data_IF_660035302773
#
_entry.id   IF_660035302773
#
_cell.length_a   1.000
_cell.length_b   1.000
_cell.length_c   1.000
_cell.angle_alpha   90.00
_cell.angle_beta   90.00
_cell.angle_gamma   90.00
#
_symmetry.space_group_name_H-M   'P 1'
#
loop_
_entity.id
_entity.type
_entity.pdbx_description
1 polymer ?
#
# COMPACT_ATOMS: atom_id res chain seq x y z
N UNK A 1 -67.21 0.99 19.65
CA UNK A 1 -66.96 0.79 21.36
C UNK A 1 -65.35 1.19 20.94
N UNK A 2 -65.51 2.24 21.47
CA UNK A 2 -65.10 2.79 22.88
C UNK A 2 -63.82 1.50 23.84
N UNK A 3 -63.02 1.90 24.23
CA UNK A 3 -62.10 3.27 24.66
C UNK A 3 -60.13 2.83 24.89
N UNK A 4 -59.41 3.63 24.93
CA UNK A 4 -59.17 4.39 25.40
C UNK A 4 -57.81 3.74 26.48
N UNK A 5 -56.44 4.47 26.06
CA UNK A 5 -55.42 5.36 27.14
C UNK A 5 -54.69 4.34 27.83
N UNK A 6 -53.04 5.02 28.34
CA UNK A 6 -52.84 5.76 28.42
C UNK A 6 -51.12 6.11 28.96
N UNK A 7 -50.55 6.85 28.79
CA UNK A 7 -49.20 7.81 29.46
C UNK A 7 -47.87 6.60 29.25
N UNK A 8 -47.06 7.36 28.71
CA UNK A 8 -45.85 8.40 29.70
C UNK A 8 -45.18 7.50 30.81
N UNK A 9 -43.82 7.96 30.87
CA UNK A 9 -42.98 8.06 31.56
C UNK A 9 -41.95 8.88 30.85
N UNK A 10 -42.09 10.16 31.05
CA UNK A 10 -40.45 11.14 31.48
C UNK A 10 -39.19 11.00 31.68
N UNK A 11 -38.39 10.90 31.97
CA UNK A 11 -37.03 10.77 32.56
C UNK A 11 -35.81 11.56 31.41
N UNK A 12 -35.99 12.78 31.96
CA UNK A 12 -35.46 14.03 31.88
C UNK A 12 -34.04 14.16 32.97
N UNK A 13 -32.90 14.49 32.98
CA UNK A 13 -31.94 14.91 33.90
C UNK A 13 -30.64 14.40 33.19
N UNK A 14 -30.19 15.24 32.91
CA UNK A 14 -29.36 17.15 32.94
C UNK A 14 -27.74 16.94 34.27
N UNK A 15 -26.95 17.87 33.09
CA UNK A 15 -25.66 18.30 34.00
C UNK A 15 -24.87 17.29 33.19
N UNK A 16 -23.75 17.62 32.57
CA UNK A 16 -23.56 19.01 32.33
C UNK A 16 -21.80 18.87 31.62
N UNK A 17 -21.63 19.95 30.92
CA UNK A 17 -21.66 21.23 30.76
C UNK A 17 -20.96 22.25 30.15
N UNK A 18 -21.03 23.46 29.73
CA UNK A 18 -20.50 24.39 29.09
C UNK A 18 -19.48 25.08 29.37
N UNK A 19 -17.66 24.69 28.69
CA UNK A 19 -17.01 25.64 29.16
C UNK A 19 -16.74 26.48 27.72
N UNK A 20 -16.68 27.71 28.63
CA UNK A 20 -16.68 28.86 27.35
C UNK A 20 -15.66 29.52 27.42
N UNK A 21 -14.78 29.47 26.00
CA UNK A 21 -13.46 30.54 25.94
C UNK A 21 -13.14 31.09 27.36
N UNK A 22 -11.77 31.09 26.58
CA UNK A 22 -10.58 32.44 27.34
C UNK A 22 -9.45 32.34 26.20
N UNK A 23 -9.70 33.60 25.53
CA UNK A 23 -8.66 34.56 24.58
C UNK A 23 -7.89 34.49 25.70
N UNK A 24 -6.45 34.97 24.67
CA UNK A 24 -5.56 36.34 24.64
C UNK A 24 -3.88 35.63 25.39
N UNK A 25 -3.35 35.34 24.43
CA UNK A 25 -1.80 36.20 24.79
C UNK A 25 -1.14 36.57 23.52
N UNK A 26 -0.93 37.40 22.70
CA UNK A 26 -0.07 38.28 21.43
C UNK A 26 1.24 38.01 22.20
N UNK A 27 2.06 37.59 21.56
CA UNK A 27 3.36 38.49 21.38
C UNK A 27 3.85 38.45 20.46
N UNK A 28 4.47 38.93 19.70
CA UNK A 28 5.02 40.48 18.97
C UNK A 28 6.53 39.89 18.93
N UNK A 29 7.16 39.86 17.94
CA UNK A 29 8.49 40.09 18.44
C UNK A 29 9.17 40.04 16.94
N UNK A 30 9.11 41.08 16.25
CA UNK A 30 9.87 41.48 15.55
C UNK A 30 11.40 41.29 15.16
N UNK A 31 12.19 41.34 14.27
CA UNK A 31 13.99 41.29 13.95
C UNK A 31 14.56 39.86 13.90
N UNK A 32 15.02 39.58 13.24
CA UNK A 32 16.03 40.52 12.12
C UNK A 32 16.44 39.92 10.69
N UNK A 33 15.83 40.15 9.50
CA UNK A 33 16.77 40.58 8.53
C UNK A 33 18.20 41.51 9.25
N UNK A 34 19.61 41.11 8.39
CA UNK A 34 19.52 41.55 7.15
C UNK A 34 20.54 40.52 5.83
N UNK A 35 19.63 40.33 4.42
CA UNK A 35 20.73 41.00 3.57
C UNK A 35 22.15 40.57 3.47
N UNK A 36 22.58 39.74 2.26
CA UNK A 36 23.26 40.28 1.19
C UNK A 36 24.06 39.68 0.37
N UNK A 37 24.03 39.78 -0.84
CA UNK A 37 25.15 39.20 -1.64
C UNK A 37 25.93 37.88 -2.12
N UNK A 38 25.79 37.25 -2.85
CA UNK A 38 26.34 37.28 -4.41
C UNK A 38 26.44 36.13 -4.79
N UNK A 39 26.72 35.79 -6.34
CA UNK A 39 26.72 34.57 -6.79
C UNK A 39 28.60 34.75 -7.82
N UNK A 40 28.56 33.14 -7.04
CA UNK A 40 29.42 33.04 -7.57
C UNK A 40 29.35 32.06 -9.36
N UNK A 41 29.82 32.94 -10.31
CA UNK A 41 30.28 32.27 -11.97
C UNK A 41 31.47 31.67 -11.59
N UNK A 42 31.30 30.72 -12.53
CA UNK A 42 33.22 30.35 -12.66
C UNK A 42 32.34 29.09 -13.95
N UNK A 43 32.47 29.41 -15.30
CA UNK A 43 32.61 29.12 -16.53
C UNK A 43 34.03 28.43 -16.71
N UNK A 44 34.20 27.79 -17.87
CA UNK A 44 34.97 27.42 -18.14
C UNK A 44 35.61 25.72 -17.93
N UNK A 45 35.59 25.01 -19.17
CA UNK A 45 35.93 24.62 -20.61
C UNK A 45 37.41 23.82 -20.73
N UNK A 46 36.96 22.79 -21.00
CA UNK A 46 37.56 22.34 -22.43
C UNK A 46 37.63 20.65 -23.09
N UNK A 47 37.14 20.94 -24.00
CA UNK A 47 37.47 19.85 -25.13
C UNK A 47 38.31 18.48 -24.65
N UNK A 48 38.06 17.24 -24.83
CA UNK A 48 38.84 16.65 -25.84
C UNK A 48 37.95 15.23 -26.33
N UNK A 49 38.17 14.66 -27.59
CA UNK A 49 37.63 13.76 -28.20
C UNK A 49 38.50 12.63 -28.11
N UNK A 50 37.72 11.30 -28.35
CA UNK A 50 38.65 10.07 -28.49
C UNK A 50 39.30 10.03 -29.74
N UNK A 51 39.91 8.53 -30.27
CA UNK A 51 39.66 7.15 -30.16
C UNK A 51 41.16 6.66 -29.91
N UNK A 52 41.06 5.01 -29.64
CA UNK A 52 41.52 4.14 -29.61
C UNK A 52 40.95 2.61 -30.18
N UNK A 53 40.89 2.18 -31.23
CA UNK A 53 40.99 0.96 -32.25
C UNK A 53 42.06 0.04 -32.17
N UNK A 54 41.70 -1.25 -31.31
CA UNK A 54 42.08 -2.48 -31.81
C UNK A 54 41.02 -4.02 -31.64
N UNK A 55 40.49 -3.80 -33.22
CA UNK A 55 40.10 -5.16 -33.11
C UNK A 55 41.34 -6.49 -33.55
N UNK A 56 41.18 -7.44 -34.09
CA UNK A 56 40.34 -8.64 -33.68
C UNK A 56 41.57 -9.69 -33.53
N UNK A 57 40.98 -11.01 -32.14
CA UNK A 57 41.51 -12.44 -32.58
C UNK A 57 40.63 -13.27 -33.03
N UNK A 58 40.32 -13.73 -34.16
CA UNK A 58 40.03 -15.50 -34.43
C UNK A 58 41.14 -16.21 -33.67
N UNK A 59 40.27 -17.35 -33.71
CA UNK A 59 40.12 -18.85 -33.86
C UNK A 59 40.09 -19.67 -33.27
N UNK A 60 40.10 -21.25 -34.04
CA UNK A 60 38.74 -21.89 -33.52
C UNK A 60 38.54 -23.09 -33.07
N UNK A 61 37.45 -23.68 -32.63
CA UNK A 61 37.00 -25.39 -32.79
C UNK A 61 37.51 -26.16 -31.64
N UNK A 62 37.52 -26.89 -30.78
CA UNK A 62 37.51 -28.27 -29.99
C UNK A 62 35.63 -29.06 -30.35
N UNK A 63 35.12 -29.78 -31.39
CA UNK A 63 34.00 -30.91 -30.89
C UNK A 63 34.69 -31.74 -29.81
N UNK A 64 33.80 -32.06 -28.68
CA UNK A 64 33.31 -33.52 -28.52
C UNK A 64 32.30 -33.12 -27.73
N UNK A 65 31.45 -34.63 -27.54
CA UNK A 65 30.16 -35.03 -26.97
C UNK A 65 29.93 -35.62 -25.37
N UNK A 66 29.39 -35.17 -24.55
CA UNK A 66 28.92 -35.74 -23.61
C UNK A 66 27.34 -36.01 -23.84
N UNK A 67 26.31 -37.15 -24.31
CA UNK A 67 25.17 -37.56 -23.48
C UNK A 67 25.12 -37.47 -22.26
N UNK A 68 24.46 -36.98 -21.08
CA UNK A 68 23.94 -37.78 -20.23
C UNK A 68 22.54 -36.93 -19.86
N UNK A 69 21.29 -37.81 -19.97
CA UNK A 69 19.84 -37.51 -19.19
C UNK A 69 19.93 -35.97 -18.86
N UNK A 70 19.38 -35.31 -20.02
CA UNK A 70 17.73 -34.27 -20.16
C UNK A 70 17.14 -34.97 -19.31
N UNK A 71 16.64 -35.80 -18.00
CA UNK A 71 15.42 -35.80 -17.50
C UNK A 71 14.18 -34.80 -18.12
N UNK A 72 13.34 -34.26 -18.99
CA UNK A 72 12.36 -33.92 -18.85
C UNK A 72 11.53 -33.61 -17.72
N UNK A 73 12.35 -32.84 -17.31
CA UNK A 73 11.53 -31.98 -16.02
C UNK A 73 10.60 -31.41 -16.71
N UNK A 74 9.51 -31.71 -17.29
CA UNK A 74 8.47 -30.69 -17.87
C UNK A 74 8.46 -29.90 -16.61
N UNK A 75 8.63 -28.60 -16.43
CA UNK A 75 7.85 -27.49 -15.72
C UNK A 75 6.54 -27.61 -16.15
N UNK A 76 5.89 -28.93 -15.27
CA UNK A 76 4.70 -28.45 -14.77
C UNK A 76 4.63 -27.42 -13.99
N UNK A 77 4.44 -25.90 -14.44
CA UNK A 77 4.27 -24.73 -14.27
C UNK A 77 2.82 -25.32 -13.17
N UNK A 78 2.38 -26.08 -12.47
CA UNK A 78 1.31 -26.78 -11.85
C UNK A 78 1.00 -25.22 -10.80
N UNK A 79 0.07 -25.41 -10.56
CA UNK A 79 -0.54 -24.21 -9.73
C UNK A 79 0.13 -24.99 -8.43
N UNK A 80 1.28 -24.18 -7.95
CA UNK A 80 1.61 -25.11 -6.45
C UNK A 80 0.76 -23.86 -5.81
N UNK A 81 -0.48 -24.47 -4.84
CA UNK A 81 -1.62 -23.53 -3.86
C UNK A 81 -0.21 -23.08 -2.90
N UNK A 82 -0.19 -21.91 -3.11
CA UNK A 82 1.02 -20.83 -1.95
C UNK A 82 0.67 -21.39 -0.55
N UNK A 83 1.66 -22.13 0.05
CA UNK A 83 1.14 -22.62 1.45
C UNK A 83 0.65 -21.22 2.16
N UNK A 84 -0.46 -21.22 2.94
CA UNK A 84 -0.87 -20.22 4.15
C UNK A 84 0.25 -19.50 4.59
N UNK A 85 1.05 -20.48 5.16
CA UNK A 85 2.10 -19.67 5.94
C UNK A 85 3.00 -18.71 5.14
N UNK A 86 3.20 -19.11 4.06
CA UNK A 86 4.14 -18.47 2.94
C UNK A 86 3.06 -17.43 2.95
N UNK A 87 2.04 -17.17 2.86
CA UNK A 87 1.34 -16.18 2.70
C UNK A 87 1.03 -15.14 4.07
N UNK A 88 1.21 -15.40 4.79
CA UNK A 88 0.94 -14.68 6.24
C UNK A 88 2.29 -14.47 6.02
N UNK A 89 3.28 -14.98 6.12
CA UNK A 89 4.50 -14.53 6.11
C UNK A 89 5.16 -13.20 4.93
N UNK A 90 4.67 -13.41 4.00
CA UNK A 90 4.81 -12.29 3.10
C UNK A 90 3.87 -11.06 3.63
N UNK A 91 2.48 -11.13 4.04
CA UNK A 91 1.54 -9.82 5.07
C UNK A 91 2.56 -9.22 5.71
N UNK A 92 3.08 -10.18 6.73
CA UNK A 92 3.63 -9.75 7.51
C UNK A 92 5.22 -9.01 7.32
N UNK A 93 6.03 -9.55 6.21
CA UNK A 93 7.34 -9.20 5.54
C UNK A 93 6.22 -7.97 4.89
N UNK A 94 5.49 -7.09 4.09
CA UNK A 94 5.33 -6.16 3.80
C UNK A 94 4.64 -5.15 4.72
N UNK A 95 4.07 -5.86 5.73
CA UNK A 95 3.61 -4.40 6.67
C UNK A 95 4.55 -4.48 7.33
N UNK A 96 5.94 -5.22 7.54
CA UNK A 96 6.80 -4.89 8.27
C UNK A 96 7.24 -3.23 7.44
N UNK A 97 8.04 -3.52 5.85
CA UNK A 97 8.42 -2.41 5.14
C UNK A 97 7.36 -1.20 5.13
N UNK A 98 6.13 -1.49 5.47
CA UNK A 98 4.72 -0.30 5.50
C UNK A 98 5.04 0.38 6.41
N UNK A 99 5.22 0.10 7.69
CA UNK A 99 6.05 0.53 8.92
C UNK A 99 7.58 1.12 8.90
N UNK A 100 8.36 0.71 8.28
CA UNK A 100 9.46 1.26 7.97
C UNK A 100 9.54 2.46 7.34
N UNK A 101 9.05 2.18 6.33
CA UNK A 101 8.64 3.30 5.27
C UNK A 101 7.17 4.72 6.01
N UNK A 102 6.90 4.38 7.12
CA UNK A 102 6.03 5.18 7.93
C UNK A 102 4.80 5.34 7.41
N UNK A 103 4.26 4.37 6.36
CA UNK A 103 3.12 4.40 5.59
C UNK A 103 1.57 4.43 6.67
N UNK A 104 1.47 5.40 6.99
CA UNK A 104 0.58 4.93 8.49
C UNK A 104 -1.30 4.71 7.15
N UNK A 105 -1.33 4.81 6.23
CA UNK A 105 -2.48 4.20 5.96
C UNK A 105 -2.37 2.66 5.28
N UNK A 106 -1.28 2.76 4.78
CA UNK A 106 -0.85 1.19 3.95
C UNK A 106 -0.74 0.16 5.43
N UNK A 107 -0.79 0.63 7.13
CA UNK A 107 -0.88 -0.54 7.69
C UNK A 107 -2.06 -1.28 8.15
N UNK A 108 -2.99 0.09 8.00
CA UNK A 108 -4.57 -0.59 8.65
C UNK A 108 -4.85 -1.45 7.90
N UNK A 109 -4.72 -1.36 6.35
CA UNK A 109 -4.99 -1.79 5.06
C UNK A 109 -4.78 -3.59 5.05
N UNK A 110 -3.43 -3.31 5.68
CA UNK A 110 -2.81 -4.72 5.97
C UNK A 110 -3.15 -5.42 6.95
N UNK A 111 -3.48 -5.05 7.87
CA UNK A 111 -3.74 -5.23 9.05
C UNK A 111 -5.16 -5.74 8.29
N UNK A 112 -6.02 -5.46 8.13
CA UNK A 112 -7.26 -6.17 7.83
C UNK A 112 -7.55 -7.04 6.62
N UNK A 113 -6.76 -6.58 5.99
CA UNK A 113 -6.30 -8.36 5.14
C UNK A 113 -5.77 -9.57 5.52
N UNK A 114 -4.90 -9.20 6.50
CA UNK A 114 -4.30 -10.15 7.54
C UNK A 114 -5.71 -11.09 8.63
N UNK A 115 -6.33 -10.16 8.98
CA UNK A 115 -7.82 -10.42 9.54
C UNK A 115 -8.76 -11.24 8.69
N UNK A 116 -8.86 -10.85 7.62
CA UNK A 116 -10.12 -11.42 6.62
C UNK A 116 -9.58 -12.69 5.99
N UNK A 117 -8.17 -12.83 6.37
CA UNK A 117 -7.98 -14.20 6.00
C UNK A 117 -7.74 -15.25 7.09
N UNK A 118 -7.58 -14.80 8.53
CA UNK A 118 -7.76 -15.52 9.89
C UNK A 118 -8.99 -15.91 10.38
N UNK A 119 -10.41 -15.21 9.88
CA UNK A 119 -11.47 -15.38 10.08
C UNK A 119 -12.07 -16.40 9.46
N UNK A 120 -11.63 -16.59 8.15
CA UNK A 120 -11.89 -17.76 7.56
C UNK A 120 -11.06 -19.15 7.65
N UNK A 121 -10.32 -19.04 8.30
CA UNK A 121 -9.80 -20.73 8.61
C UNK A 121 -10.91 -20.95 10.18
N UNK A 122 -12.07 -20.05 10.67
CA UNK A 122 -13.04 -20.65 11.45
C UNK A 122 -14.18 -21.33 10.73
N UNK A 123 -14.07 -21.24 10.15
CA UNK A 123 -15.31 -21.57 9.03
C UNK A 123 -14.68 -23.47 7.94
N UNK A 124 -14.99 -24.37 9.24
CA UNK A 124 -14.32 -25.67 9.05
C UNK A 124 -13.91 -26.26 7.67
N UNK A 125 -14.90 -25.69 6.44
CA UNK A 125 -15.07 -26.27 5.19
C UNK A 125 -14.10 -25.36 3.89
N UNK A 126 -13.45 -24.04 4.41
CA UNK A 126 -12.70 -23.44 3.48
C UNK A 126 -11.17 -23.70 2.88
N UNK A 127 -11.00 -23.94 1.68
CA UNK A 127 -9.65 -24.27 1.45
C UNK A 127 -8.62 -22.98 2.52
N UNK A 128 -7.84 -23.22 2.59
CA UNK A 128 -6.54 -22.94 3.46
C UNK A 128 -6.12 -21.47 2.33
N UNK A 129 -6.33 -20.15 2.96
CA UNK A 129 -5.75 -18.96 2.02
C UNK A 129 -6.84 -18.56 0.49
N UNK A 130 -8.17 -18.95 0.89
CA UNK A 130 -9.01 -18.25 -0.01
C UNK A 130 -10.12 -17.47 1.45
N UNK A 131 -10.44 -16.66 0.37
CA UNK A 131 -11.01 -15.28 1.74
C UNK A 131 -12.30 -16.24 0.65
N UNK A 132 -13.81 -16.08 1.48
CA UNK A 132 -14.82 -16.05 1.44
C UNK A 132 -15.70 -14.93 0.84
N UNK A 133 -16.34 -15.22 0.29
CA UNK A 133 -17.29 -14.17 -0.48
C UNK A 133 -17.66 -13.35 0.58
N UNK A 134 -17.96 -13.25 2.23
CA UNK A 134 -18.52 -12.53 3.29
C UNK A 134 -16.78 -12.06 3.65
N UNK A 135 -15.94 -12.90 3.72
CA UNK A 135 -14.69 -12.03 4.04
C UNK A 135 -14.00 -11.37 2.94
N UNK A 136 -14.19 -10.92 1.82
CA UNK A 136 -13.99 -10.36 0.78
C UNK A 136 -14.57 -8.73 0.76
N UNK A 137 -16.42 -9.34 0.93
CA UNK A 137 -17.33 -7.86 1.52
C UNK A 137 -16.31 -7.33 2.43
N UNK A 138 -16.28 -7.93 3.54
CA UNK A 138 -15.78 -7.24 5.08
C UNK A 138 -14.93 -6.66 4.76
N UNK A 139 -13.89 -7.46 4.08
CA UNK A 139 -12.41 -6.89 3.28
C UNK A 139 -12.41 -5.03 2.63
N UNK A 140 -13.40 -5.20 1.67
CA UNK A 140 -13.48 -3.77 0.61
C UNK A 140 -13.95 -3.00 1.52
N UNK A 141 -15.09 -3.16 2.58
CA UNK A 141 -15.71 -2.29 3.15
C UNK A 141 -14.54 -1.76 3.87
N UNK A 142 -14.17 -2.55 4.61
CA UNK A 142 -13.01 -1.93 5.69
C UNK A 142 -11.70 -0.90 4.82
N UNK A 143 -11.22 -1.72 4.12
CA UNK A 143 -10.67 -0.72 2.71
C UNK A 143 -10.89 0.78 2.87
N UNK A 144 -12.26 0.46 2.00
CA UNK A 144 -12.95 1.61 1.66
C UNK A 144 -12.90 2.47 2.71
N UNK A 145 -13.31 2.60 3.82
CA UNK A 145 -13.30 2.94 5.24
C UNK A 145 -12.08 3.46 5.59
N UNK A 146 -11.19 2.81 5.66
CA UNK A 146 -9.68 3.25 6.07
C UNK A 146 -9.25 4.52 4.61
N UNK A 147 -9.42 4.17 3.55
CA UNK A 147 -8.88 5.49 2.38
C UNK A 147 -9.31 6.70 2.61
N UNK A 148 -11.34 6.26 2.99
CA UNK A 148 -12.52 7.67 2.60
C UNK A 148 -11.43 8.61 3.87
N UNK A 149 -10.98 8.10 4.80
CA UNK A 149 -10.57 8.93 5.91
C UNK A 149 -9.48 9.66 6.25
N UNK A 150 -8.07 8.71 4.87
CA UNK A 150 -6.92 8.71 5.10
C UNK A 150 -6.76 10.54 3.98
N UNK A 151 -5.68 11.05 4.46
CA UNK A 151 -5.36 12.38 4.02
C UNK A 151 -5.18 11.96 2.40
N UNK A 152 -5.43 12.49 1.14
CA UNK A 152 -5.05 12.55 -0.13
C UNK A 152 -3.44 12.63 -0.14
N UNK A 153 -2.15 12.91 0.35
CA UNK A 153 -0.99 13.05 0.54
C UNK A 153 -0.71 11.60 0.82
N UNK A 154 -1.23 10.81 1.95
CA UNK A 154 -0.87 9.23 2.58
C UNK A 154 -2.17 8.67 1.41
N UNK A 155 -2.72 8.93 1.05
CA UNK A 155 -3.24 7.93 0.01
C UNK A 155 -2.14 7.62 -1.12
N UNK A 156 -1.50 8.94 -1.68
CA UNK A 156 -0.38 8.59 -2.67
C UNK A 156 0.51 7.70 -2.98
N UNK A 157 1.03 8.00 -1.28
CA UNK A 157 2.19 7.36 -1.00
C UNK A 157 1.67 5.92 -1.01
N UNK A 158 1.28 5.78 0.07
CA UNK A 158 0.41 3.94 -0.29
C UNK A 158 0.14 3.43 -1.84
N UNK A 159 -0.59 4.18 -2.29
CA UNK A 159 -0.87 3.65 -4.14
C UNK A 159 0.18 3.41 -4.30
N UNK A 160 1.40 4.35 -4.24
CA UNK A 160 3.32 3.72 -5.03
C UNK A 160 3.38 2.82 -4.86
N UNK A 161 3.34 2.80 -2.71
CA UNK A 161 3.75 1.50 -2.00
C UNK A 161 2.79 0.69 -3.19
N UNK A 162 2.22 0.14 -3.10
CA UNK A 162 0.68 -1.19 -3.24
C UNK A 162 1.53 -1.13 -4.55
N UNK A 163 1.98 -0.71 -6.16
CA UNK A 163 1.65 -0.50 -7.05
C UNK A 163 3.24 -1.27 -7.30
N UNK A 164 4.09 -0.59 -6.57
CA UNK A 164 5.45 -0.76 -6.15
C UNK A 164 5.42 -2.54 -6.14
N UNK A 165 4.93 -3.13 -4.84
CA UNK A 165 4.55 -4.79 -4.53
C UNK A 165 3.52 -5.37 -5.79
N UNK A 166 3.14 -4.90 -6.54
CA UNK A 166 2.49 -5.85 -7.31
C UNK A 166 3.68 -6.22 -8.66
N UNK A 167 4.28 -5.03 -8.46
CA UNK A 167 5.49 -5.32 -9.41
C UNK A 167 6.91 -5.97 -9.42
N UNK A 168 6.88 -6.15 -8.38
CA UNK A 168 7.55 -7.31 -7.64
C UNK A 168 8.29 -8.44 -7.64
N UNK A 169 8.90 -9.09 -8.04
CA UNK A 169 9.60 -10.14 -9.05
C UNK A 169 8.93 -11.33 -7.46
N UNK A 170 8.92 -10.97 -6.58
CA UNK A 170 8.27 -11.95 -5.59
C UNK A 170 7.19 -12.07 -5.15
N UNK A 171 6.11 -11.15 -6.00
CA UNK A 171 4.67 -10.93 -5.75
C UNK A 171 3.98 -10.92 -7.18
N UNK A 172 4.81 -10.65 -7.86
CA UNK A 172 3.99 -10.51 -9.67
C UNK A 172 3.49 -12.16 -9.60
N UNK A 173 4.04 -13.06 -9.13
CA UNK A 173 3.17 -14.69 -9.16
C UNK A 173 2.67 -14.98 -7.85
N UNK A 174 2.61 -13.90 -7.02
CA UNK A 174 1.49 -14.26 -5.98
C UNK A 174 -0.16 -13.83 -5.87
N UNK A 175 -1.56 -14.88 -5.53
CA UNK A 175 -1.83 -14.65 -5.44
C UNK A 175 -2.31 -13.41 -4.27
N UNK A 176 -1.26 -12.70 -3.78
CA UNK A 176 -1.45 -11.23 -3.00
C UNK A 176 -1.39 -10.63 -4.53
N UNK A 177 -1.34 -10.58 -5.41
CA UNK A 177 -0.70 -9.66 -6.92
C UNK A 177 -2.36 -8.91 -6.82
N UNK A 178 -3.36 -9.80 -7.42
CA UNK A 178 -4.86 -8.99 -7.82
C UNK A 178 -4.92 -8.62 -6.42
N UNK A 179 -5.10 -8.83 -5.17
CA UNK A 179 -5.52 -8.23 -3.93
C UNK A 179 -4.68 -6.74 -4.04
N UNK A 180 -3.40 -6.63 -4.07
CA UNK A 180 -2.96 -5.10 -4.58
C UNK A 180 -3.24 -4.00 -5.43
N UNK A 181 -3.30 -4.64 -6.44
CA UNK A 181 -4.15 -4.06 -7.83
C UNK A 181 -5.43 -3.41 -7.55
N UNK A 182 -5.97 -4.28 -6.72
CA UNK A 182 -7.73 -3.88 -6.47
C UNK A 182 -7.31 -3.28 -5.89
N UNK A 183 -6.34 -2.64 -4.51
CA UNK A 183 -6.63 -1.86 -3.42
C UNK A 183 -5.93 -0.36 -4.22
N UNK A 184 -5.20 -0.65 -5.30
CA UNK A 184 -4.13 0.45 -6.13
C UNK A 184 -5.37 1.48 -6.86
N UNK A 185 -6.47 0.22 -7.74
CA UNK A 185 -7.28 1.14 -8.21
C UNK A 185 -8.38 1.66 -6.81
N UNK A 186 -8.71 0.93 -6.30
CA UNK A 186 -9.37 1.59 -4.98
C UNK A 186 -8.82 2.97 -4.63
N UNK A 187 -8.05 3.13 -4.16
CA UNK A 187 -7.20 4.82 -4.16
C UNK A 187 -7.08 5.81 -5.08
N UNK A 188 -7.11 5.09 -6.46
CA UNK A 188 -7.00 5.51 -7.56
C UNK A 188 -8.26 6.37 -7.70
N UNK A 189 -9.27 5.79 -7.45
CA UNK A 189 -10.49 6.10 -7.88
C UNK A 189 -11.15 7.10 -6.95
N UNK A 190 -10.77 6.91 -5.26
CA UNK A 190 -11.02 7.67 -4.45
C UNK A 190 -10.17 8.88 -4.20
N UNK A 191 -8.83 9.13 -4.82
CA UNK A 191 -8.31 10.31 -5.14
C UNK A 191 -8.85 11.46 -6.29
N UNK A 192 -9.57 10.77 -7.21
CA UNK A 192 -10.07 11.10 -8.44
C UNK A 192 -11.19 11.53 -8.25
N UNK A 193 -11.93 11.13 -7.35
CA UNK A 193 -13.47 11.72 -6.58
C UNK A 193 -13.26 12.96 -6.05
N UNK A 194 -11.84 12.55 -4.82
CA UNK A 194 -11.77 14.07 -3.89
C UNK A 194 -11.33 15.52 -4.46
N UNK A 195 -10.19 14.84 -5.75
CA UNK A 195 -10.17 15.93 -6.57
C UNK A 195 -10.87 16.79 -7.52
N UNK A 196 -12.01 16.23 -7.91
CA UNK A 196 -13.11 16.58 -8.71
C UNK A 196 -14.11 17.44 -7.68
N UNK A 197 -14.31 16.56 -6.30
CA UNK A 197 -15.11 17.82 -5.27
C UNK A 197 -14.67 19.00 -4.69
N UNK A 198 -13.19 18.82 -4.72
CA UNK A 198 -12.19 20.05 -4.68
C UNK A 198 -12.04 21.11 -5.88
N UNK A 199 -12.40 20.78 -7.07
CA UNK A 199 -12.54 21.76 -8.01
C UNK A 199 -13.57 22.33 -8.75
#
# INVERSE_FOLDING_TARGET
>A
MKSNNSSLSKSSLSRGGAGLARLRASYDSNGAEPSSAAPARRSLSRDEAPPSRREPSMEPRSRRPSSRTAGVQGQDHGYRPASVEGLRQQIQEISTRAKDERLECAIPLLESLRMALALDRAAHNTPPGTLTVKGWSSLLSNWEAHIQKSRSRQMVYTKSFFAELAEDGDLKNSPLEPIFQQLVMQIQTTLTQKGMAAA
#
